data_IF_088643794192
#
_entry.id   IF_088643794192
#
_cell.length_a   1.000
_cell.length_b   1.000
_cell.length_c   1.000
_cell.angle_alpha   90.00
_cell.angle_beta   90.00
_cell.angle_gamma   90.00
#
_symmetry.space_group_name_H-M   'P 1'
#
loop_
_entity.id
_entity.type
_entity.pdbx_description
1 polymer ?
#
# COMPACT_ATOMS: atom_id res chain seq x y z
N UNK A 1 19.62 -15.01 -9.87
CA UNK A 1 19.20 -13.82 -8.71
C UNK A 1 19.50 -12.63 -8.67
N UNK A 2 20.65 -11.90 -8.97
CA UNK A 2 20.60 -10.62 -8.85
C UNK A 2 20.10 -10.03 -10.13
N UNK A 3 19.47 -10.40 -11.04
CA UNK A 3 18.80 -10.24 -12.43
C UNK A 3 17.18 -8.93 -12.04
N UNK A 4 16.74 -10.29 -10.96
CA UNK A 4 15.54 -9.55 -10.27
C UNK A 4 16.00 -8.93 -9.64
N UNK A 5 16.77 -8.95 -8.57
CA UNK A 5 17.07 -7.74 -7.23
C UNK A 5 16.57 -6.63 -7.10
N UNK A 6 17.06 -6.21 -8.41
CA UNK A 6 16.59 -4.47 -8.53
C UNK A 6 15.15 -4.13 -8.91
N UNK A 7 15.06 -4.99 -9.63
CA UNK A 7 13.35 -4.81 -9.78
C UNK A 7 12.33 -5.08 -8.37
N UNK A 8 12.95 -6.49 -7.69
CA UNK A 8 12.02 -6.21 -6.41
C UNK A 8 12.80 -5.42 -5.05
N UNK A 9 13.77 -4.65 -5.17
CA UNK A 9 14.30 -3.55 -4.64
C UNK A 9 12.77 -2.28 -4.66
N UNK A 10 13.31 -2.20 -5.94
CA UNK A 10 12.18 -0.85 -6.20
C UNK A 10 10.78 -1.04 -5.81
N UNK A 11 10.16 -2.26 -6.08
CA UNK A 11 9.09 -2.69 -5.89
C UNK A 11 9.26 -2.25 -4.31
N UNK A 12 9.88 -3.19 -3.30
CA UNK A 12 9.36 -3.07 -2.15
C UNK A 12 9.58 -1.85 -1.50
N UNK A 13 10.70 -0.88 -1.95
CA UNK A 13 10.36 0.09 -1.80
C UNK A 13 9.11 1.06 -1.96
N UNK A 14 9.12 0.92 -3.11
CA UNK A 14 7.85 1.77 -3.08
C UNK A 14 6.56 1.24 -2.63
N UNK A 15 6.33 0.28 -2.72
CA UNK A 15 5.29 -0.57 -1.74
C UNK A 15 5.36 0.29 -0.57
N UNK A 16 6.78 -0.47 0.16
CA UNK A 16 6.51 0.09 1.54
C UNK A 16 6.30 1.37 2.32
N UNK A 17 7.26 2.63 1.23
CA UNK A 17 7.35 3.78 1.02
C UNK A 17 5.61 4.60 1.09
N UNK A 18 5.03 3.73 0.08
CA UNK A 18 3.10 3.87 0.11
C UNK A 18 2.55 3.38 1.35
N UNK A 19 2.93 2.51 1.91
CA UNK A 19 2.90 1.81 3.23
C UNK A 19 3.09 2.71 4.60
N UNK A 20 3.50 3.84 4.71
CA UNK A 20 3.96 4.68 5.84
C UNK A 20 3.21 5.63 5.21
N UNK A 21 2.37 6.04 4.17
CA UNK A 21 1.95 7.05 4.39
C UNK A 21 0.04 7.15 4.82
N UNK A 22 -0.27 7.59 5.74
CA UNK A 22 -1.73 7.06 6.78
C UNK A 22 -2.77 7.50 5.39
N UNK A 23 -3.94 6.23 4.69
CA UNK A 23 -4.65 6.38 3.63
C UNK A 23 -6.07 6.13 4.79
N UNK A 24 -7.16 5.84 3.79
CA UNK A 24 -8.33 5.62 4.18
C UNK A 24 -8.21 4.32 5.27
N UNK A 25 -7.29 3.48 4.54
CA UNK A 25 -7.34 2.02 5.23
C UNK A 25 -6.51 2.28 6.83
N UNK A 26 -5.59 2.86 6.95
CA UNK A 26 -4.75 3.85 8.32
C UNK A 26 -5.83 3.66 9.18
N UNK A 27 -6.71 5.25 9.30
CA UNK A 27 -7.71 5.79 10.01
C UNK A 27 -8.48 4.85 9.61
N UNK A 28 -9.14 3.36 9.25
CA UNK A 28 -9.98 2.36 9.69
C UNK A 28 -9.71 1.79 10.91
N UNK A 29 -8.21 1.63 10.31
CA UNK A 29 -7.64 0.71 11.22
C UNK A 29 -7.34 1.42 12.65
N UNK A 30 -6.80 2.62 12.48
CA UNK A 30 -6.98 3.49 13.92
C UNK A 30 -8.26 3.72 14.30
N UNK A 31 -9.50 4.25 14.02
CA UNK A 31 -10.93 3.88 14.29
C UNK A 31 -11.39 2.82 15.37
N UNK A 32 -10.82 1.38 14.70
CA UNK A 32 -11.18 0.33 15.15
C UNK A 32 -10.64 -0.19 15.87
N UNK A 33 -9.36 -0.18 16.04
CA UNK A 33 -8.21 -0.48 16.75
C UNK A 33 -8.56 0.32 18.19
N UNK A 34 -9.03 1.97 18.33
CA UNK A 34 -9.16 2.70 19.37
C UNK A 34 -10.47 2.54 19.98
N UNK A 35 -11.54 2.41 19.22
CA UNK A 35 -12.95 2.22 19.65
C UNK A 35 -13.38 1.22 20.19
N UNK A 36 -12.98 0.28 19.82
CA UNK A 36 -13.46 -1.63 19.92
C UNK A 36 -12.46 -2.47 20.37
N UNK A 37 -11.05 -2.09 20.55
CA UNK A 37 -10.04 -2.60 21.03
C UNK A 37 -8.83 -3.37 19.90
N UNK A 38 -7.83 -3.70 20.24
CA UNK A 38 -6.68 -4.34 19.52
C UNK A 38 -7.05 -5.21 18.58
N UNK A 39 -8.39 -6.59 18.96
CA UNK A 39 -8.62 -7.36 18.57
C UNK A 39 -9.19 -6.97 16.83
N UNK A 40 -10.35 -5.85 17.14
CA UNK A 40 -11.23 -5.45 16.17
C UNK A 40 -10.07 -4.72 15.28
N UNK A 41 -8.96 -4.18 15.48
CA UNK A 41 -7.95 -3.46 14.21
C UNK A 41 -7.35 -4.68 13.81
N UNK A 42 -7.21 -5.62 14.80
CA UNK A 42 -6.02 -6.78 13.63
C UNK A 42 -6.79 -7.50 12.59
N UNK A 43 -8.31 -7.84 13.14
CA UNK A 43 -9.22 -8.23 12.11
C UNK A 43 -9.30 -7.19 11.07
N UNK A 44 -9.96 -5.91 10.86
CA UNK A 44 -9.86 -5.36 9.77
C UNK A 44 -8.42 -5.11 8.92
N UNK A 45 -7.14 -5.38 9.64
CA UNK A 45 -5.93 -5.40 8.78
C UNK A 45 -5.89 -6.94 8.14
N UNK A 46 -6.51 -7.84 8.71
CA UNK A 46 -6.25 -9.19 8.15
C UNK A 46 -7.16 -8.74 6.32
N UNK A 47 -8.96 -8.10 6.92
CA UNK A 47 -10.10 -7.65 5.93
C UNK A 47 -8.88 -6.64 4.79
N UNK A 48 -8.43 -5.70 5.34
CA UNK A 48 -7.27 -5.12 3.99
C UNK A 48 -6.98 -5.72 3.27
N UNK A 49 -5.80 -6.46 3.96
CA UNK A 49 -4.82 -7.48 3.24
C UNK A 49 -5.33 -8.05 2.08
N UNK A 50 -6.15 -8.58 2.74
CA UNK A 50 -7.41 -9.87 2.11
C UNK A 50 -7.76 -9.17 0.67
N UNK A 51 -8.21 -7.91 0.86
CA UNK A 51 -9.10 -6.84 -0.18
C UNK A 51 -7.71 -6.54 -1.04
N UNK A 52 -6.29 -6.28 -0.57
CA UNK A 52 -5.65 -6.08 -1.52
C UNK A 52 -5.02 -6.87 -2.19
N UNK A 53 -4.66 -8.19 -1.58
CA UNK A 53 -4.45 -9.67 -2.28
C UNK A 53 -5.45 -9.69 -3.63
N UNK A 54 -6.64 -9.62 -3.60
CA UNK A 54 -7.67 -9.36 -4.76
C UNK A 54 -6.95 -8.48 -5.79
N UNK A 55 -6.41 -7.39 -5.86
CA UNK A 55 -5.83 -6.61 -6.46
C UNK A 55 -4.30 -7.14 -7.10
N UNK A 56 -3.71 -7.75 -6.13
CA UNK A 56 -2.54 -8.24 -6.10
C UNK A 56 -2.51 -9.56 -7.43
N UNK A 57 -3.17 -10.22 -7.31
CA UNK A 57 -3.55 -11.07 -8.11
C UNK A 57 -4.03 -11.02 -8.82
N UNK A 58 -4.83 -9.69 -9.31
CA UNK A 58 -5.20 -9.24 -10.78
C UNK A 58 -4.32 -9.04 -11.34
N UNK A 59 -3.19 -8.55 -10.68
CA UNK A 59 -2.32 -7.54 -11.34
C UNK A 59 -1.49 -8.25 -11.74
N UNK A 60 -1.18 -9.93 -11.32
CA UNK A 60 -0.28 -11.17 -10.67
C UNK A 60 -0.76 -11.83 -12.41
N UNK A 61 -1.72 -12.53 -12.51
CA UNK A 61 -2.33 -12.55 -13.64
C UNK A 61 -2.64 -12.01 -15.18
N UNK A 62 -3.20 -10.80 -14.65
CA UNK A 62 -3.52 -9.19 -15.70
C UNK A 62 -1.90 -9.23 -16.47
N UNK A 63 -0.81 -9.16 -15.98
CA UNK A 63 0.54 -8.93 -16.94
C UNK A 63 0.73 -10.05 -17.28
N UNK A 64 0.87 -11.12 -16.86
CA UNK A 64 0.97 -12.55 -17.65
C UNK A 64 0.07 -12.81 -19.21
N UNK A 65 -1.00 -12.16 -19.33
CA UNK A 65 -1.46 -11.90 -20.09
C UNK A 65 -1.16 -10.62 -21.55
N UNK A 66 -0.70 -9.94 -20.77
CA UNK A 66 -0.46 -8.69 -21.47
C UNK A 66 1.06 -8.70 -21.94
N UNK A 67 1.81 -9.29 -21.10
CA UNK A 67 3.41 -8.84 -21.65
C UNK A 67 3.86 -9.64 -22.89
N UNK A 68 3.36 -9.89 -23.75
CA UNK A 68 3.56 -10.39 -24.52
C UNK A 68 3.44 -9.44 -25.80
N UNK A 69 2.43 -7.91 -25.75
CA UNK A 69 1.97 -7.17 -25.99
C UNK A 69 3.35 -6.04 -26.27
N UNK A 70 4.39 -5.78 -26.63
CA UNK A 70 5.23 -4.59 -26.10
C UNK A 70 4.43 -3.60 -25.84
N UNK A 71 3.42 -3.11 -26.67
CA UNK A 71 3.28 -1.56 -27.07
C UNK A 71 2.26 -1.35 -25.67
N UNK A 72 1.27 -2.42 -25.49
CA UNK A 72 0.57 -2.09 -24.29
C UNK A 72 1.42 -2.35 -22.82
N UNK A 73 2.51 -3.23 -23.08
CA UNK A 73 3.45 -3.60 -21.77
C UNK A 73 3.92 -2.26 -21.39
N UNK A 74 4.86 -1.32 -22.50
CA UNK A 74 5.53 0.09 -22.70
C UNK A 74 4.53 0.81 -22.67
N UNK A 75 3.11 1.41 -22.74
CA UNK A 75 2.33 2.37 -22.26
C UNK A 75 2.01 1.80 -21.19
N UNK A 76 1.47 0.43 -20.10
CA UNK A 76 1.26 0.86 -18.92
C UNK A 76 2.57 1.05 -18.03
N UNK A 77 3.69 0.74 -18.37
CA UNK A 77 4.89 1.11 -17.74
C UNK A 77 5.19 2.61 -17.61
N UNK A 78 4.87 3.10 -18.35
CA UNK A 78 4.55 4.42 -18.71
C UNK A 78 3.70 5.31 -17.71
N UNK A 79 2.36 5.30 -18.18
CA UNK A 79 1.30 4.81 -16.71
C UNK A 79 1.39 4.84 -16.03
N UNK A 80 2.21 3.72 -15.42
CA UNK A 80 2.59 3.73 -13.93
C UNK A 80 3.14 4.68 -13.48
N UNK A 81 4.66 4.86 -13.96
CA UNK A 81 5.34 5.82 -13.68
C UNK A 81 4.44 7.20 -13.45
N UNK A 82 4.29 7.68 -14.96
CA UNK A 82 3.13 8.82 -14.41
C UNK A 82 2.16 8.96 -13.06
N UNK A 83 1.61 7.59 -12.23
CA UNK A 83 0.73 7.37 -11.10
C UNK A 83 2.10 7.49 -10.33
N UNK A 84 3.04 7.02 -10.04
CA UNK A 84 3.94 7.31 -8.65
C UNK A 84 4.29 8.58 -8.66
N UNK A 85 4.66 9.42 -9.88
CA UNK A 85 4.87 10.84 -9.67
C UNK A 85 3.46 11.65 -9.29
N UNK A 86 2.17 10.89 -9.84
CA UNK A 86 1.13 11.84 -9.09
C UNK A 86 0.98 11.65 -7.73
N UNK A 87 1.27 9.94 -6.98
CA UNK A 87 1.32 10.07 -5.91
C UNK A 87 1.75 10.71 -5.12
N UNK A 88 3.07 10.27 -5.59
CA UNK A 88 4.63 11.16 -4.79
C UNK A 88 4.39 12.72 -5.07
N UNK A 89 3.54 13.65 -5.45
CA UNK A 89 2.82 15.05 -5.84
C UNK A 89 2.14 15.44 -4.86
N UNK A 90 1.65 14.18 -4.80
CA UNK A 90 0.31 14.31 -3.88
C UNK A 90 0.23 14.36 -2.34
N UNK A 91 1.59 13.33 -1.87
CA UNK A 91 2.02 13.53 -0.58
C UNK A 91 2.91 14.56 -0.55
N UNK A 92 4.15 15.28 -1.20
CA UNK A 92 4.09 16.26 -1.12
C UNK A 92 3.48 17.80 -0.79
N UNK A 93 1.68 17.71 -0.85
CA UNK A 93 0.95 18.49 -0.72
C UNK A 93 0.24 18.27 0.26
N UNK A 94 0.21 17.19 1.31
CA UNK A 94 -0.56 16.67 2.41
C UNK A 94 -0.06 18.11 3.43
N UNK A 95 -1.07 18.39 4.28
CA UNK A 95 -1.20 19.38 5.56
C UNK A 95 -1.10 18.57 6.71
N UNK A 96 -0.62 18.67 7.59
CA UNK A 96 -1.14 18.32 8.82
C UNK A 96 -2.29 18.04 9.24
N UNK A 97 -2.75 16.79 9.92
CA UNK A 97 -4.16 16.18 10.18
C UNK A 97 -4.03 15.80 11.26
N UNK A 98 -4.95 16.19 12.22
CA UNK A 98 -5.18 15.76 13.15
C UNK A 98 -5.60 14.27 12.98
N UNK A 99 -4.58 13.24 13.74
CA UNK A 99 -5.16 11.86 13.60
C UNK A 99 -5.83 11.56 14.71
N UNK A 100 -5.81 11.94 15.98
CA UNK A 100 -6.65 11.57 17.04
C UNK A 100 -7.60 12.94 17.92
N UNK A 101 -8.77 12.68 17.35
CA UNK A 101 -9.52 13.65 18.08
C UNK A 101 -10.33 12.53 19.09
N UNK A 102 -10.02 13.68 20.59
CA UNK A 102 -10.77 13.17 21.67
C UNK A 102 -11.90 12.63 21.95
N UNK A 103 -11.98 11.02 21.51
CA UNK A 103 -12.77 10.64 21.34
C UNK A 103 -12.99 9.24 23.01
N UNK A 104 -14.03 9.66 23.43
CA UNK A 104 -14.26 9.45 25.20
C UNK A 104 -14.69 7.84 25.00
N UNK A 105 -14.22 6.60 25.46
CA UNK A 105 -14.11 5.80 25.73
C UNK A 105 -15.21 4.85 25.97
N UNK A 106 -15.97 4.49 24.92
CA UNK A 106 -17.68 4.12 25.36
C UNK A 106 -17.10 1.99 25.02
N UNK A 107 -17.53 1.48 26.12
CA UNK A 107 -18.04 -0.01 25.96
C UNK A 107 -17.55 -0.96 24.92
N UNK A 108 -16.77 -2.09 25.31
CA UNK A 108 -16.57 -3.13 24.82
C UNK A 108 -17.80 -3.97 24.63
N UNK A 109 -18.16 -3.82 22.83
CA UNK A 109 -19.00 -4.55 22.65
C UNK A 109 -19.30 -5.56 22.14
N UNK A 110 -19.67 -7.16 21.70
CA UNK A 110 -19.55 -8.36 21.02
C UNK A 110 -18.67 -8.60 19.76
N UNK A 111 -17.73 -9.63 19.92
CA UNK A 111 -16.85 -9.71 19.02
C UNK A 111 -17.64 -9.90 17.89
N UNK A 112 -17.51 -8.65 16.89
CA UNK A 112 -18.16 -8.41 15.68
C UNK A 112 -17.18 -9.22 14.41
N UNK A 113 -16.22 -10.09 14.55
CA UNK A 113 -14.81 -10.71 13.48
C UNK A 113 -15.38 -10.52 12.23
N UNK A 114 -16.66 -10.77 11.82
CA UNK A 114 -17.41 -10.90 10.53
C UNK A 114 -17.43 -9.08 10.03
N UNK A 115 -17.93 -8.65 10.42
CA UNK A 115 -17.95 -6.97 10.32
C UNK A 115 -16.38 -6.56 10.07
N UNK A 116 -15.66 -6.39 11.09
CA UNK A 116 -14.12 -5.56 11.20
C UNK A 116 -13.70 -6.21 10.18
N UNK A 117 -13.67 -7.96 9.17
CA UNK A 117 -13.33 -8.01 8.42
C UNK A 117 -13.66 -7.06 7.21
N UNK A 118 -15.19 -7.32 7.33
CA UNK A 118 -15.75 -7.04 5.60
C UNK A 118 -15.59 -5.39 5.70
N UNK A 119 -15.91 -4.66 6.69
CA UNK A 119 -15.09 -3.10 7.12
C UNK A 119 -13.87 -2.85 5.93
N UNK A 120 -13.00 -3.79 7.04
CA UNK A 120 -10.96 -3.84 6.13
C UNK A 120 -11.45 -4.21 4.48
N UNK A 121 -11.82 -4.96 4.36
CA UNK A 121 -12.06 -5.89 2.68
C UNK A 121 -12.58 -5.10 1.79
N UNK A 122 -13.73 -4.41 2.35
CA UNK A 122 -14.61 -3.26 1.28
C UNK A 122 -13.71 -2.06 1.29
N UNK A 123 -12.96 -1.64 2.38
CA UNK A 123 -11.81 -0.85 2.29
C UNK A 123 -11.13 -0.40 1.14
N UNK A 124 -10.53 -1.90 1.72
CA UNK A 124 -9.41 -1.95 -0.08
C UNK A 124 -9.99 -2.03 -1.42
N UNK A 125 -11.16 -2.82 -1.46
CA UNK A 125 -11.78 -3.43 -3.05
C UNK A 125 -12.03 -1.97 -2.72
N UNK A 126 -13.01 -1.32 -2.34
CA UNK A 126 -13.44 0.26 -3.04
C UNK A 126 -12.60 1.41 -3.02
N UNK A 127 -11.42 1.20 -2.67
CA UNK A 127 -10.48 1.87 -2.76
C UNK A 127 -9.83 2.11 -4.22
N UNK A 128 -9.71 3.13 -5.10
CA UNK A 128 -9.50 3.58 -6.54
C UNK A 128 -8.22 3.35 -6.30
N UNK A 129 -7.26 4.19 -5.23
CA UNK A 129 -5.73 3.70 -5.27
C UNK A 129 -5.05 2.22 -5.39
N UNK A 130 -5.82 1.69 -5.01
CA UNK A 130 -5.33 -0.05 -4.47
C UNK A 130 -4.93 -0.54 -5.82
N UNK A 131 -6.44 -0.53 -6.27
CA UNK A 131 -5.94 -0.78 -7.53
C UNK A 131 -5.42 -0.22 -8.49
N UNK A 132 -5.41 1.07 -8.99
CA UNK A 132 -4.04 1.22 -10.03
C UNK A 132 -2.55 1.53 -9.24
N UNK A 133 -2.65 1.33 -8.28
CA UNK A 133 -1.26 1.14 -7.20
C UNK A 133 -0.94 -0.56 -8.08
N UNK A 134 -1.40 -1.49 -7.50
CA UNK A 134 -0.76 -2.85 -7.37
C UNK A 134 -0.91 -2.97 -8.76
N UNK A 135 -1.28 -2.79 -9.92
CA UNK A 135 -1.43 -2.57 -11.15
C UNK A 135 0.24 -2.13 -11.57
N UNK A 136 0.37 -0.47 -11.19
CA UNK A 136 1.77 0.02 -11.74
C UNK A 136 2.40 -0.66 -10.57
N UNK A 137 2.47 -1.20 -9.54
CA UNK A 137 3.70 -1.79 -8.62
C UNK A 137 4.65 -3.26 -9.63
N UNK A 138 3.46 -3.89 -10.06
CA UNK A 138 3.71 -4.94 -11.09
C UNK A 138 3.80 -4.77 -12.41
N UNK A 139 3.79 -3.65 -13.00
CA UNK A 139 4.20 -3.21 -14.26
C UNK A 139 5.48 -2.67 -14.32
N UNK A 140 5.95 -1.83 -12.99
CA UNK A 140 7.30 -1.40 -13.04
C UNK A 140 8.42 -2.20 -13.15
N UNK A 141 7.97 -3.44 -11.95
CA UNK A 141 8.88 -4.31 -11.34
C UNK A 141 8.83 -5.36 -12.09
N UNK A 142 8.29 -5.79 -13.30
CA UNK A 142 8.09 -6.99 -13.67
C UNK A 142 9.00 -7.14 -15.13
N UNK A 143 10.18 -7.27 -15.38
CA UNK A 143 10.73 -7.66 -17.16
C UNK A 143 9.75 -8.68 -17.88
N UNK A 144 9.63 -8.89 -19.11
CA UNK A 144 8.84 -9.68 -19.76
C UNK A 144 9.52 -11.32 -19.63
N UNK A 145 10.56 -11.57 -19.57
CA UNK A 145 11.21 -13.06 -19.16
C UNK A 145 10.87 -12.97 -18.17
N UNK A 146 10.68 -12.63 -16.80
CA UNK A 146 10.85 -12.80 -15.40
C UNK A 146 9.90 -13.81 -14.93
N UNK A 147 10.57 -15.09 -14.25
CA UNK A 147 9.29 -15.74 -14.40
C UNK A 147 8.20 -16.05 -13.30
N UNK A 148 7.23 -16.53 -13.50
CA UNK A 148 5.87 -16.33 -12.43
C UNK A 148 5.92 -17.04 -10.92
N UNK A 149 7.64 -17.54 -10.80
CA UNK A 149 7.90 -18.15 -9.18
C UNK A 149 8.33 -16.86 -8.71
N UNK A 150 9.03 -15.79 -9.52
CA UNK A 150 9.85 -14.32 -9.12
C UNK A 150 8.30 -13.44 -8.77
N UNK A 151 7.24 -13.36 -9.72
CA UNK A 151 6.29 -12.80 -9.68
C UNK A 151 5.13 -12.97 -8.66
N UNK A 152 5.37 -14.28 -8.37
CA UNK A 152 4.34 -14.82 -7.05
C UNK A 152 5.07 -14.21 -5.77
N UNK A 153 6.44 -14.85 -5.76
CA UNK A 153 7.61 -14.07 -4.71
C UNK A 153 7.19 -12.78 -4.18
N UNK A 154 7.09 -11.89 -5.46
CA UNK A 154 6.74 -10.43 -4.91
C UNK A 154 5.00 -10.65 -4.83
N UNK A 155 3.88 -10.97 -4.84
CA UNK A 155 2.92 -10.78 -4.49
C UNK A 155 3.04 -11.25 -3.70
N UNK A 156 3.31 -12.24 -2.57
CA UNK A 156 3.48 -13.13 -1.66
C UNK A 156 4.17 -11.64 -0.70
N UNK A 157 5.19 -11.17 -1.09
CA UNK A 157 5.83 -9.88 0.05
C UNK A 157 5.11 -8.94 0.18
N UNK A 158 4.22 -8.30 -0.68
CA UNK A 158 3.53 -7.29 -0.95
C UNK A 158 1.95 -7.93 -0.11
N UNK A 159 1.05 -8.77 0.21
CA UNK A 159 0.58 -9.12 1.00
C UNK A 159 1.10 -9.14 2.50
N UNK A 160 2.27 -9.88 2.67
CA UNK A 160 2.69 -10.26 4.29
C UNK A 160 3.29 -8.70 4.40
N UNK A 161 3.53 -7.80 3.42
CA UNK A 161 3.90 -6.57 4.04
C UNK A 161 2.92 -5.55 4.67
N UNK A 162 1.73 -5.94 3.91
CA UNK A 162 0.34 -4.84 3.98
C UNK A 162 0.42 -5.48 5.25
N UNK A 163 -0.33 -6.90 5.53
CA UNK A 163 -0.82 -7.19 6.58
C UNK A 163 0.22 -7.25 7.86
N UNK A 164 1.81 -7.32 8.13
CA UNK A 164 2.43 -7.31 9.04
C UNK A 164 2.34 -5.54 9.25
N UNK A 165 2.36 -4.71 8.58
CA UNK A 165 2.20 -3.41 8.91
C UNK A 165 1.14 -2.74 9.30
N UNK A 166 -0.14 -3.16 8.93
CA UNK A 166 -1.19 -3.08 9.45
C UNK A 166 -1.32 -3.21 10.70
N UNK A 167 -1.05 -4.46 11.23
CA UNK A 167 -1.12 -4.89 12.76
C UNK A 167 0.36 -4.36 13.18
N UNK A 168 1.34 -4.09 13.05
CA UNK A 168 2.69 -3.12 13.77
C UNK A 168 1.41 -1.66 13.80
N UNK A 169 0.20 -1.44 13.02
CA UNK A 169 0.07 0.02 13.47
C UNK A 169 -0.87 -0.14 14.48
N UNK A 170 -1.78 -1.23 14.58
CA UNK A 170 -2.63 -1.79 15.37
C UNK A 170 -2.26 -1.96 16.87
N UNK A 171 -0.84 -2.19 16.91
CA UNK A 171 -0.14 -2.21 18.10
C UNK A 171 0.48 -0.75 18.59
N UNK A 172 1.40 -0.12 17.52
CA UNK A 172 1.59 1.20 17.87
C UNK A 172 0.42 2.46 18.12
N UNK A 173 -1.08 2.41 17.37
CA UNK A 173 -1.77 3.05 17.70
C UNK A 173 -2.97 2.94 19.01
N UNK A 174 -2.48 1.65 19.37
CA UNK A 174 -3.14 1.43 20.86
C UNK A 174 -1.91 1.87 22.30
N UNK A 175 -1.08 2.45 21.48
CA UNK A 175 0.07 2.62 23.10
C UNK A 175 -0.62 4.04 22.84
N UNK A 176 -0.44 5.21 23.84
CA UNK A 176 -1.13 6.33 24.24
C UNK A 176 0.13 7.13 23.67
N UNK A 177 1.55 6.99 23.90
CA UNK A 177 2.73 7.67 23.78
C UNK A 177 3.02 7.66 22.19
N UNK A 178 2.59 6.26 21.88
CA UNK A 178 3.15 6.35 20.30
C UNK A 178 2.12 6.74 19.29
N UNK A 179 0.72 7.24 19.86
CA UNK A 179 -0.10 7.88 19.30
C UNK A 179 0.48 9.28 18.34
N UNK A 180 1.06 10.32 19.59
CA UNK A 180 1.55 11.67 19.69
C UNK A 180 2.99 11.66 19.03
N UNK A 181 3.31 9.88 18.75
CA UNK A 181 4.42 10.57 18.07
C UNK A 181 3.86 10.55 16.09
N UNK A 182 3.06 9.66 15.83
CA UNK A 182 2.30 9.03 14.75
C UNK A 182 1.70 10.82 14.45
N UNK A 183 0.81 11.62 15.10
CA UNK A 183 0.75 12.27 15.25
C UNK A 183 1.82 13.50 14.62
N UNK A 184 2.76 13.70 14.98
CA UNK A 184 4.08 14.40 14.79
C UNK A 184 4.60 14.43 14.15
N UNK A 185 4.35 13.31 13.01
CA UNK A 185 6.09 12.44 12.21
C UNK A 185 5.19 12.41 11.41
N UNK A 186 3.59 11.76 11.19
CA UNK A 186 2.92 11.47 9.86
C UNK A 186 3.24 12.57 8.80
N UNK A 187 3.24 13.72 8.86
CA UNK A 187 3.08 14.65 7.60
C UNK A 187 4.72 14.67 7.36
N UNK A 188 5.79 14.26 8.08
CA UNK A 188 7.12 14.20 7.49
C UNK A 188 7.34 12.85 6.79
N UNK A 189 6.75 11.70 7.31
CA UNK A 189 6.61 10.62 6.63
C UNK A 189 6.07 10.45 5.35
N UNK A 190 4.96 11.36 5.43
CA UNK A 190 4.25 11.40 4.07
C UNK A 190 5.06 12.74 3.23
N UNK A 191 5.42 13.74 3.32
CA UNK A 191 6.92 14.15 2.59
C UNK A 191 7.98 13.34 1.83
N UNK A 192 8.21 12.51 2.91
CA UNK A 192 9.79 12.28 2.91
C UNK A 192 9.17 11.01 1.80
N UNK A 193 7.69 10.14 1.93
CA UNK A 193 7.97 9.67 1.16
C UNK A 193 7.35 9.67 0.08
N UNK A 194 6.60 11.24 -0.44
CA UNK A 194 6.23 11.56 -1.68
C UNK A 194 7.56 11.98 -2.80
N UNK A 195 8.58 12.35 -2.17
CA UNK A 195 9.91 12.57 -2.52
C UNK A 195 10.65 11.39 -2.77
N UNK A 196 10.80 9.83 -2.11
CA UNK A 196 10.97 9.07 -2.48
C UNK A 196 9.97 8.46 -4.07
N UNK A 197 9.05 8.20 -3.81
CA UNK A 197 8.53 8.26 -5.00
C UNK A 197 8.18 9.01 -6.40
N UNK A 198 8.20 10.04 -6.05
CA UNK A 198 9.11 11.59 -7.05
C UNK A 198 10.05 10.59 -7.87
N UNK A 199 11.35 10.71 -7.14
CA UNK A 199 12.60 10.12 -7.57
C UNK A 199 12.71 9.03 -8.14
N UNK A 200 11.81 7.42 -8.04
CA UNK A 200 11.22 6.35 -8.42
C UNK A 200 10.50 6.75 -9.59
N UNK A 201 9.65 6.87 -9.35
CA UNK A 201 8.87 7.63 -10.44
C UNK A 201 9.52 8.05 -11.88
N UNK A 202 10.08 9.25 -11.70
CA UNK A 202 11.35 9.96 -12.41
C UNK A 202 12.21 8.64 -12.92
N UNK A 203 12.90 8.16 -12.58
CA UNK A 203 13.98 7.26 -12.90
C UNK A 203 12.82 6.28 -14.29
N UNK A 204 12.26 5.23 -13.16
CA UNK A 204 11.46 4.64 -14.38
C UNK A 204 11.01 5.16 -15.96
N UNK A 205 10.14 6.41 -15.60
CA UNK A 205 9.71 7.26 -16.53
C UNK A 205 10.94 7.28 -17.29
N UNK A 206 11.91 7.77 -17.39
CA UNK A 206 13.45 7.82 -18.27
C UNK A 206 13.71 6.49 -18.65
N UNK A 207 13.86 5.67 -17.80
CA UNK A 207 14.33 4.29 -18.31
C UNK A 207 13.53 3.60 -19.34
N UNK A 208 11.81 4.06 -19.24
CA UNK A 208 11.17 3.25 -20.01
C UNK A 208 10.58 4.28 -21.43
N UNK A 209 11.25 5.68 -21.32
CA UNK A 209 11.35 6.53 -22.90
C UNK A 209 12.95 6.12 -23.55
N UNK A 210 14.03 5.52 -22.77
CA UNK A 210 15.02 5.45 -23.56
C UNK A 210 15.26 4.07 -24.06
N UNK A 211 14.35 3.40 -24.31
CA UNK A 211 14.13 2.05 -24.36
C UNK A 211 12.89 2.13 -25.64
#
# INVERSE_FOLDING_TARGET
MEIYLSGFLALALAHFVALLSPGVDFFLILSNASKYGRSSGVVTSAGIATGNLVYILLALFGITLIKENELVFASLKILGSLYLLYIGYMLLRVKKRELFSNQTEEKKRKKETIKYFSMGFLSAILNPKNSIFYLTMFTISIQNDTPFYVQSFYAAWMFLAVLFWDIFVVYLVTNSKSRIWVERYSNHIEKVSGAILLFLGSSILVDSVLY
#
